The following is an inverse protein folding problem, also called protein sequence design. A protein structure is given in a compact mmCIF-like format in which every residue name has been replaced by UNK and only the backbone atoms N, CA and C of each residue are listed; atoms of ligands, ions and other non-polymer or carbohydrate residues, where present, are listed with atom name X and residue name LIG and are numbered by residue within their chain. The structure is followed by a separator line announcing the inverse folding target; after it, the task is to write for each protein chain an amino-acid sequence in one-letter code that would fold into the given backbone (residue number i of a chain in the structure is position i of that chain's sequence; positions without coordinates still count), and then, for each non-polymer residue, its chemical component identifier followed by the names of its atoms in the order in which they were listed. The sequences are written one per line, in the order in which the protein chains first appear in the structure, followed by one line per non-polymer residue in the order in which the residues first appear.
data_IF_030090342725
#
_entry.id   IF_030090342725
#
_cell.length_a   1.000
_cell.length_b   1.000
_cell.length_c   1.000
_cell.angle_alpha   90.00
_cell.angle_beta   90.00
_cell.angle_gamma   90.00
#
_symmetry.space_group_name_H-M   'P 1'
#
loop_
_entity.id
_entity.type
_entity.pdbx_description
1 polymer ?
#
# COMPACT_ATOMS: atom_id res chain seq x y z
N UNK A 1 -23.42 -6.52 -8.53
CA UNK A 1 -22.80 -5.66 -8.38
C UNK A 1 -22.61 -6.13 -6.50
N UNK A 2 -21.33 -5.85 -6.10
CA UNK A 2 -21.45 -5.52 -4.83
C UNK A 2 -20.25 -4.64 -4.01
N UNK A 3 -20.62 -3.83 -3.04
CA UNK A 3 -20.55 -2.93 -2.18
C UNK A 3 -19.18 -3.32 -1.56
N UNK A 4 -17.99 -2.58 -1.38
CA UNK A 4 -16.76 -2.87 -0.59
C UNK A 4 -16.96 -1.81 0.67
N UNK A 5 -16.53 -2.22 2.05
CA UNK A 5 -16.05 -0.93 3.26
C UNK A 5 -14.81 -1.27 3.11
N UNK A 6 -14.21 -0.53 3.95
CA UNK A 6 -12.77 -0.38 4.61
C UNK A 6 -12.83 -1.46 6.12
N UNK A 7 -14.37 -1.11 6.48
CA UNK A 7 -13.76 -1.76 7.71
C UNK A 7 -14.22 -3.61 7.56
N UNK A 8 -14.70 -3.91 6.61
CA UNK A 8 -14.81 -5.29 5.97
C UNK A 8 -13.14 -6.20 5.93
N UNK A 9 -12.00 -4.94 6.12
CA UNK A 9 -10.58 -5.41 5.90
C UNK A 9 -10.07 -5.18 7.21
N UNK A 10 -10.88 -4.71 7.89
CA UNK A 10 -9.91 -4.42 9.47
C UNK A 10 -9.40 -2.57 9.12
N UNK A 11 -9.95 -2.10 8.29
CA UNK A 11 -9.46 -0.35 8.42
C UNK A 11 -10.57 0.29 8.59
N UNK A 12 -10.24 1.55 9.13
CA UNK A 12 -11.35 2.87 9.06
C UNK A 12 -11.96 3.67 8.14
N UNK A 13 -12.44 4.12 8.16
CA UNK A 13 -12.89 5.24 7.14
C UNK A 13 -11.68 5.74 7.50
N UNK A 14 -11.27 7.12 6.76
CA UNK A 14 -10.89 8.45 6.99
C UNK A 14 -11.44 9.08 6.11
N UNK A 15 -11.55 10.08 6.49
CA UNK A 15 -11.73 11.99 5.66
C UNK A 15 -11.26 12.17 4.27
N UNK A 16 -11.42 12.52 3.06
CA UNK A 16 -10.80 12.67 1.94
C UNK A 16 -9.17 13.53 2.50
N UNK A 17 -9.23 14.49 3.49
CA UNK A 17 -8.42 15.66 3.59
C UNK A 17 -7.22 14.58 4.47
N UNK A 18 -7.51 13.69 4.31
CA UNK A 18 -6.23 12.32 5.58
C UNK A 18 -6.12 11.62 4.53
N UNK A 19 -6.36 11.50 3.17
CA UNK A 19 -5.87 10.37 2.13
C UNK A 19 -5.36 11.60 0.92
N UNK A 20 -5.25 12.85 1.09
CA UNK A 20 -4.65 13.66 -0.23
C UNK A 20 -3.52 13.89 -0.38
N UNK A 21 -3.39 14.03 -1.47
CA UNK A 21 -1.84 14.25 -1.56
C UNK A 21 -1.58 16.01 -1.74
N UNK A 22 -0.10 16.27 -1.46
CA UNK A 22 0.42 17.45 -1.34
C UNK A 22 1.38 17.47 -2.82
N UNK A 23 2.09 18.29 -2.68
CA UNK A 23 3.16 18.50 -3.43
C UNK A 23 4.13 17.01 -3.79
N UNK A 24 4.91 17.44 -4.96
CA UNK A 24 5.70 16.02 -5.88
C UNK A 24 6.97 15.40 -4.21
N UNK A 25 7.37 16.92 -3.73
CA UNK A 25 8.32 16.12 -2.82
C UNK A 25 7.34 15.33 -1.70
N UNK A 26 6.52 16.32 -0.92
CA UNK A 26 5.52 15.45 0.34
C UNK A 26 5.30 14.03 -0.44
N UNK A 27 5.15 14.19 -1.71
CA UNK A 27 3.91 12.40 -1.95
C UNK A 27 5.02 11.73 -2.32
N UNK A 28 6.56 12.09 -2.89
CA UNK A 28 7.53 10.87 -2.70
C UNK A 28 7.89 10.92 -1.48
N UNK A 29 7.70 11.66 -0.13
CA UNK A 29 8.27 11.42 0.86
C UNK A 29 7.34 10.49 1.26
N UNK A 30 5.80 10.45 1.40
CA UNK A 30 4.72 9.77 1.71
C UNK A 30 4.74 8.14 1.08
N UNK A 31 5.41 8.12 -0.39
CA UNK A 31 5.46 6.97 -0.60
C UNK A 31 6.61 5.60 -0.16
N UNK A 32 7.70 7.01 0.21
CA UNK A 32 8.75 5.87 0.87
C UNK A 32 8.54 5.79 2.27
N UNK A 33 7.93 6.57 3.14
CA UNK A 33 7.75 6.11 4.57
C UNK A 33 6.89 4.76 4.30
N UNK A 34 5.25 4.73 3.34
CA UNK A 34 4.94 3.92 3.29
C UNK A 34 5.76 2.28 2.74
N UNK A 35 5.90 2.47 2.20
CA UNK A 35 7.21 1.31 1.17
C UNK A 35 7.78 0.51 2.23
N UNK A 36 8.30 2.02 3.29
CA UNK A 36 9.24 1.15 4.02
C UNK A 36 8.81 0.68 5.25
N UNK A 37 6.88 0.77 5.89
CA UNK A 37 6.38 0.42 6.75
C UNK A 37 6.37 1.71 7.90
N UNK A 38 7.69 2.75 7.55
CA UNK A 38 7.24 3.62 8.73
C UNK A 38 5.89 4.41 8.91
N UNK A 39 5.71 4.58 7.86
CA UNK A 39 3.83 5.50 8.03
C UNK A 39 2.89 4.68 7.94
N UNK A 40 2.25 5.27 9.25
CA UNK A 40 0.81 4.24 9.43
C UNK A 40 -0.30 5.32 9.11
N UNK A 41 -1.85 4.49 9.27
CA UNK A 41 -2.76 5.49 9.07
C UNK A 41 -3.82 5.64 7.78
N UNK A 42 -4.50 6.60 7.15
CA UNK A 42 -5.11 6.56 6.53
C UNK A 42 -4.66 6.18 5.06
N UNK A 43 -3.19 6.57 4.68
CA UNK A 43 -2.73 6.62 3.72
C UNK A 43 -2.14 5.35 3.17
N UNK A 44 -1.55 4.31 4.63
CA UNK A 44 -0.92 3.47 4.37
C UNK A 44 -2.00 2.31 4.74
N UNK A 45 -2.94 2.51 4.87
CA UNK A 45 -4.23 2.04 4.98
C UNK A 45 -4.89 1.67 3.28
N UNK A 46 -4.67 3.16 2.87
CA UNK A 46 -5.47 2.93 1.40
C UNK A 46 -4.55 2.26 0.43
N UNK A 47 -3.54 2.34 0.66
CA UNK A 47 -2.42 2.07 -0.11
C UNK A 47 -2.55 0.08 -0.14
N UNK A 48 -2.15 -0.39 1.40
CA UNK A 48 -2.61 -1.93 2.00
C UNK A 48 -3.57 -2.11 1.05
N UNK A 49 -5.53 -1.66 1.44
CA UNK A 49 -5.95 -1.96 0.49
C UNK A 49 -5.85 -2.04 -0.92
N UNK A 50 -5.46 -1.20 -1.83
CA UNK A 50 -5.61 -0.97 -3.12
C UNK A 50 -4.77 -2.82 -3.73
N UNK A 51 -3.51 -2.56 -2.60
CA UNK A 51 -2.61 -3.79 -3.09
C UNK A 51 -3.22 -5.20 -2.48
N UNK A 52 -4.15 -5.28 -1.86
CA UNK A 52 -4.86 -6.29 -1.59
C UNK A 52 -5.76 -6.98 -2.31
N UNK A 53 -6.59 -5.75 -3.46
CA UNK A 53 -7.43 -6.22 -4.44
C UNK A 53 -6.02 -6.17 -5.91
N UNK A 54 -5.31 -5.99 -6.17
CA UNK A 54 -4.12 -5.90 -6.82
C UNK A 54 -3.80 -7.40 -7.04
N UNK A 55 -3.75 -7.79 -5.83
CA UNK A 55 -2.70 -9.38 -5.60
C UNK A 55 -3.79 -10.19 -6.13
N UNK A 56 -5.03 -10.23 -5.70
CA UNK A 56 -6.11 -10.86 -5.45
C UNK A 56 -6.75 -11.07 -7.15
N UNK A 57 -6.43 -10.20 -7.63
CA UNK A 57 -7.04 -9.82 -9.37
C UNK A 57 -6.06 -10.43 -10.46
N UNK A 58 -4.87 -10.04 -9.69
CA UNK A 58 -3.64 -11.05 -10.16
C UNK A 58 -3.54 -12.53 -10.03
N UNK A 59 -4.28 -12.98 -9.36
CA UNK A 59 -4.42 -14.71 -9.18
C UNK A 59 -3.36 -14.89 -7.91
N UNK A 60 -2.43 -13.73 -7.41
CA UNK A 60 -1.27 -13.92 -6.28
C UNK A 60 -2.10 -14.35 -4.80
N UNK A 61 -3.73 -13.71 -4.57
CA UNK A 61 -4.04 -14.61 -3.17
C UNK A 61 -5.04 -15.37 -3.53
N UNK A 62 -5.47 -15.87 -2.58
CA UNK A 62 -6.74 -16.49 -2.87
C UNK A 62 -8.04 -15.87 -2.53
N UNK A 63 -8.10 -14.65 -1.33
CA UNK A 63 -8.90 -13.51 -1.45
C UNK A 63 -8.38 -12.03 -1.34
N UNK A 64 -8.70 -10.94 -1.28
CA UNK A 64 -8.26 -10.03 -0.60
C UNK A 64 -7.48 -9.89 0.65
N UNK A 65 -7.83 -10.27 1.86
CA UNK A 65 -7.84 -11.20 3.32
C UNK A 65 -6.69 -11.88 3.29
N UNK A 66 -6.30 -12.40 2.68
CA UNK A 66 -5.02 -13.85 2.36
C UNK A 66 -3.96 -12.66 1.77
N UNK A 67 -4.12 -11.82 1.02
CA UNK A 67 -3.22 -10.84 0.18
C UNK A 67 -2.65 -9.63 1.36
N UNK A 68 -3.36 -9.17 2.66
CA UNK A 68 -3.34 -8.60 3.46
C UNK A 68 -1.97 -8.80 4.57
N UNK A 69 -1.71 -9.91 4.58
CA UNK A 69 -1.35 -10.64 5.32
C UNK A 69 0.41 -10.76 4.63
N UNK A 70 0.84 -11.11 3.15
CA UNK A 70 1.71 -10.92 2.55
C UNK A 70 2.31 -9.74 2.53
N UNK A 71 0.80 -8.84 1.89
CA UNK A 71 1.96 -7.10 2.13
C UNK A 71 2.28 -6.77 3.23
N UNK A 72 1.71 -6.99 4.18
CA UNK A 72 2.09 -6.54 5.45
C UNK A 72 3.46 -7.01 5.94
N UNK A 73 3.80 -8.24 5.81
CA UNK A 73 4.99 -9.17 5.89
C UNK A 73 6.48 -7.98 4.48
N UNK A 74 5.73 -8.25 3.48
CA UNK A 74 6.72 -7.44 2.43
C UNK A 74 6.98 -6.05 2.78
N UNK A 75 6.12 -5.65 3.44
CA UNK A 75 6.29 -4.32 4.01
C UNK A 75 7.53 -4.22 4.72
N UNK A 76 6.85 -4.48 6.28
CA UNK A 76 8.12 -4.57 7.42
C UNK A 76 9.31 -5.63 7.10
N UNK A 77 9.59 -6.14 6.20
CA UNK A 77 10.05 -7.34 5.87
C UNK A 77 11.73 -6.57 5.55
N UNK A 78 11.37 -4.72 4.70
CA UNK A 78 11.77 -4.28 3.82
C UNK A 78 11.97 -4.59 2.30
N UNK A 79 11.03 -5.73 2.07
CA UNK A 79 11.49 -6.45 0.49
C UNK A 79 11.05 -5.08 -0.33
N UNK A 80 9.94 -4.47 0.02
CA UNK A 80 9.07 -3.65 -0.94
C UNK A 80 10.18 -2.20 -1.27
N UNK A 81 10.62 -1.76 0.23
CA UNK A 81 11.63 -0.46 -0.12
C UNK A 81 12.71 -0.62 -1.07
N UNK A 82 13.36 -2.29 -0.76
CA UNK A 82 14.23 -2.21 -1.61
C UNK A 82 14.19 -2.51 -3.08
N UNK A 83 12.83 -3.65 -3.44
CA UNK A 83 12.74 -3.56 -4.52
C UNK A 83 12.22 -2.05 -5.41
N UNK A 84 12.06 -1.17 -4.41
CA UNK A 84 12.06 0.28 -5.46
C UNK A 84 13.04 1.01 -5.34
N UNK A 85 14.16 0.64 -4.73
CA UNK A 85 15.38 1.19 -4.93
C UNK A 85 15.92 1.25 -5.70
N UNK A 86 15.90 -0.56 -6.11
CA UNK A 86 16.34 -1.52 -7.17
C UNK A 86 16.02 -0.89 -8.58
N UNK A 87 14.10 -1.15 -8.63
CA UNK A 87 13.86 -0.08 -9.52
C UNK A 87 14.37 1.18 -9.77
N UNK A 88 14.40 1.70 -8.99
CA UNK A 88 14.81 3.20 -9.30
C UNK A 88 16.21 3.17 -9.82
N UNK A 89 17.12 2.23 -9.45
CA UNK A 89 18.24 1.88 -10.50
C UNK A 89 18.44 1.98 -11.49
N UNK A 90 17.72 0.68 -11.89
CA UNK A 90 17.26 0.57 -13.38
C UNK A 90 16.88 1.40 -14.21
N UNK A 91 15.90 1.83 -13.94
CA UNK A 91 15.14 3.33 -14.50
C UNK A 91 15.84 4.39 -15.05
N UNK A 92 17.32 4.33 -14.51
CA UNK A 92 18.07 5.27 -14.59
C UNK A 92 19.08 5.01 -15.63
N UNK A 93 19.30 3.74 -15.76
CA UNK A 93 20.38 2.93 -16.46
C UNK A 93 19.39 3.26 -17.69
#
# INVERSE_FOLDING_TARGET
EYSICPEQFGFKRAFHSEIIGSSAYENAKDLKDILSGKMQGAKFDLVVLNAMFALYTANKASSPLVAKDMILEAIYSGKVIEYFKEYQAYAKA
#
